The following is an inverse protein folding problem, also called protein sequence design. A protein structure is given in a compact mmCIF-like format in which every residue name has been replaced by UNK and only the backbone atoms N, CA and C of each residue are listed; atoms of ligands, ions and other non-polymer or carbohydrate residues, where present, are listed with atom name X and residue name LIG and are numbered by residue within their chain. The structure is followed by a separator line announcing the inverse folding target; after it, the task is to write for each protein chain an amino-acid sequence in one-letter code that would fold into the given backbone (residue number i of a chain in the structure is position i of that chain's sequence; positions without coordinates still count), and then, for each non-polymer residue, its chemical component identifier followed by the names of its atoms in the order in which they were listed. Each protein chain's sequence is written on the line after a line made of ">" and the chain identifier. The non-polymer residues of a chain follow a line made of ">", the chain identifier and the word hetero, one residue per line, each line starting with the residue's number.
data_IF_027469811136
#
_entry.id   IF_027469811136
#
_cell.length_a   1.000
_cell.length_b   1.000
_cell.length_c   1.000
_cell.angle_alpha   90.00
_cell.angle_beta   90.00
_cell.angle_gamma   90.00
#
_symmetry.space_group_name_H-M   'P 1'
#
loop_
_entity.id
_entity.type
_entity.pdbx_description
1 polymer ?
#
# COMPACT_ATOMS: atom_id res chain seq x y z
N UNK A 1 8.97 -7.20 36.31
CA UNK A 1 8.17 -7.72 35.22
C UNK A 1 9.53 -7.47 33.85
N UNK A 2 9.24 -8.51 33.16
CA UNK A 2 10.05 -8.93 32.22
C UNK A 2 9.48 -8.21 30.66
N UNK A 3 10.30 -7.40 30.00
CA UNK A 3 9.39 -6.72 28.50
C UNK A 3 9.69 -8.04 27.83
N UNK A 4 8.50 -8.62 27.51
CA UNK A 4 8.63 -9.78 25.74
C UNK A 4 8.24 -8.74 24.84
N UNK A 5 8.86 -9.20 23.79
CA UNK A 5 9.28 -8.49 22.61
C UNK A 5 8.20 -9.28 21.80
N UNK A 6 7.16 -9.02 21.13
CA UNK A 6 5.71 -10.00 20.35
C UNK A 6 7.00 -10.19 19.22
N UNK A 7 6.22 -11.34 18.46
CA UNK A 7 6.94 -12.07 17.31
C UNK A 7 6.41 -11.12 16.28
N UNK A 8 7.37 -11.12 14.68
CA UNK A 8 6.89 -10.08 13.88
C UNK A 8 5.99 -10.61 13.34
N UNK A 9 5.55 -11.14 12.78
CA UNK A 9 4.02 -11.46 12.10
C UNK A 9 2.96 -10.82 13.17
N UNK A 10 2.98 -10.78 14.12
CA UNK A 10 1.61 -10.44 15.19
C UNK A 10 2.01 -8.79 15.44
N UNK A 11 3.30 -8.47 15.58
CA UNK A 11 3.86 -6.83 15.27
C UNK A 11 3.39 -6.50 13.91
N UNK A 12 3.55 -6.91 13.23
CA UNK A 12 3.11 -6.28 11.85
C UNK A 12 2.18 -6.56 10.73
N UNK A 13 1.60 -7.34 11.25
CA UNK A 13 -0.40 -7.49 11.41
C UNK A 13 -0.92 -6.36 12.41
N UNK A 14 -0.52 -6.23 13.31
CA UNK A 14 -1.37 -5.02 14.40
C UNK A 14 -0.57 -3.90 13.85
N UNK A 15 0.34 -3.70 12.82
CA UNK A 15 0.64 -2.44 12.33
C UNK A 15 0.32 -1.74 11.27
N UNK A 16 -0.23 -3.20 10.38
CA UNK A 16 -0.97 -3.13 8.99
C UNK A 16 -2.35 -2.70 9.39
N UNK A 17 -3.26 -3.45 10.32
CA UNK A 17 -4.12 -3.03 10.46
C UNK A 17 -4.78 -1.73 11.26
N UNK A 18 -3.47 -0.96 11.57
CA UNK A 18 -3.70 0.24 12.13
C UNK A 18 -3.83 1.15 10.86
N UNK A 19 -2.88 1.12 9.91
CA UNK A 19 -2.61 1.61 9.04
C UNK A 19 -3.32 2.07 8.38
N UNK A 20 -4.13 0.59 8.11
CA UNK A 20 -5.49 0.31 7.21
C UNK A 20 -6.56 -0.73 7.54
N UNK A 21 -7.17 0.63 8.34
CA UNK A 21 -8.52 0.08 9.29
C UNK A 21 -9.64 -0.63 8.21
N UNK A 22 -9.99 0.12 7.23
CA UNK A 22 -11.11 -0.24 6.27
C UNK A 22 -11.08 -0.40 5.21
N UNK A 23 -11.62 -0.67 4.41
CA UNK A 23 -11.72 -0.42 2.77
C UNK A 23 -11.36 0.84 2.11
N UNK A 24 -12.06 1.84 2.65
CA UNK A 24 -12.28 3.35 2.46
C UNK A 24 -10.69 4.00 2.66
N UNK A 25 -9.79 3.45 3.78
CA UNK A 25 -8.66 3.47 3.60
C UNK A 25 -7.47 2.99 2.71
N UNK A 26 -7.72 1.97 2.55
CA UNK A 26 -7.36 0.87 1.00
C UNK A 26 -7.31 1.59 0.32
N UNK A 27 -8.85 1.95 -0.24
CA UNK A 27 -8.84 2.62 -1.77
C UNK A 27 -7.93 4.28 -1.57
N UNK A 28 -8.04 4.80 -0.67
CA UNK A 28 -7.45 6.17 -0.41
C UNK A 28 -6.00 6.19 -0.90
N UNK A 29 -5.27 4.93 -0.25
CA UNK A 29 -3.79 5.77 -0.49
C UNK A 29 -3.38 4.76 -1.55
N UNK A 30 -4.56 4.08 -2.55
CA UNK A 30 -4.01 3.74 -3.93
C UNK A 30 -4.30 4.62 -4.60
N UNK A 31 -5.61 5.41 -4.14
CA UNK A 31 -5.65 6.91 -5.13
C UNK A 31 -4.36 7.78 -4.77
N UNK A 32 -4.04 8.12 -3.61
CA UNK A 32 -2.50 9.13 -3.60
C UNK A 32 -1.28 8.78 -4.38
N UNK A 33 -1.36 7.05 -3.99
CA UNK A 33 -0.13 6.31 -4.90
C UNK A 33 -0.24 6.54 -6.36
N UNK A 34 -1.31 7.03 -6.68
CA UNK A 34 -1.45 6.88 -8.45
C UNK A 34 -1.50 8.61 -8.92
N UNK A 35 -1.74 9.36 -7.78
CA UNK A 35 -1.41 10.93 -7.92
C UNK A 35 0.53 11.23 -7.97
N UNK A 36 0.95 10.80 -6.85
CA UNK A 36 1.92 11.12 -6.64
C UNK A 36 3.10 10.11 -7.76
N UNK A 37 2.65 8.86 -8.57
CA UNK A 37 2.86 8.55 -9.89
C UNK A 37 2.63 9.50 -11.12
N UNK A 38 1.93 10.96 -10.52
CA UNK A 38 1.62 12.02 -11.85
C UNK A 38 0.67 11.70 -12.83
N UNK A 39 -0.43 10.44 -12.60
CA UNK A 39 -1.47 9.72 -13.29
C UNK A 39 -2.25 10.96 -13.67
N UNK A 40 -3.30 10.97 -14.68
CA UNK A 40 -4.19 11.86 -15.25
C UNK A 40 -6.01 11.15 -15.19
N UNK A 41 -5.53 9.66 -15.33
CA UNK A 41 -6.61 9.13 -14.64
C UNK A 41 -6.56 8.10 -14.22
N UNK A 42 -7.42 7.56 -13.13
CA UNK A 42 -7.55 6.69 -12.50
C UNK A 42 -8.56 5.68 -12.42
N UNK A 43 -9.31 4.90 -12.95
CA UNK A 43 -9.92 3.95 -12.78
C UNK A 43 -10.36 3.22 -11.75
N UNK A 44 -11.02 2.90 -10.60
CA UNK A 44 -11.68 2.62 -9.42
C UNK A 44 -12.73 1.51 -10.18
N UNK A 45 -12.25 -0.29 -9.41
CA UNK A 45 -13.63 -0.63 -9.33
C UNK A 45 -13.75 -1.40 -7.82
N UNK A 46 -14.30 -1.25 -7.12
CA UNK A 46 -14.54 -1.73 -5.58
C UNK A 46 -15.84 -2.71 -5.55
N UNK A 47 -15.66 -3.85 -4.74
CA UNK A 47 -16.62 -4.84 -4.42
C UNK A 47 -16.45 -4.73 -2.95
N UNK A 48 -17.98 -4.25 -2.34
CA UNK A 48 -18.14 -3.63 -0.94
C UNK A 48 -18.05 -4.84 -0.41
N UNK A 49 -18.67 -6.55 -1.04
CA UNK A 49 -19.28 -7.60 -0.63
C UNK A 49 -17.82 -8.24 -0.04
N UNK A 50 -17.12 -7.81 -1.16
CA UNK A 50 -15.46 -9.13 -0.95
C UNK A 50 -15.02 -7.92 0.08
N UNK A 51 -14.47 -7.30 0.33
CA UNK A 51 -14.04 -5.75 0.64
C UNK A 51 -12.55 -5.58 0.08
N UNK A 52 -12.78 -5.78 -1.40
CA UNK A 52 -11.63 -6.11 -2.45
C UNK A 52 -11.66 -4.75 -3.43
N UNK A 53 -10.59 -4.00 -3.93
CA UNK A 53 -10.67 -3.31 -5.01
C UNK A 53 -9.84 -3.27 -5.69
N UNK A 54 -9.69 -2.72 -7.35
CA UNK A 54 -8.92 -2.40 -8.23
C UNK A 54 -8.81 -1.13 -8.48
N UNK A 55 -7.36 -0.70 -8.30
CA UNK A 55 -7.03 0.60 -8.97
C UNK A 55 -6.27 0.47 -10.24
N UNK A 56 -6.68 0.80 -11.74
CA UNK A 56 -5.64 1.09 -12.43
C UNK A 56 -5.40 2.50 -13.26
N UNK A 57 -4.43 3.08 -13.25
CA UNK A 57 -4.05 4.17 -13.54
C UNK A 57 -3.03 4.44 -14.63
N UNK A 58 -3.00 5.44 -15.67
CA UNK A 58 -1.69 5.91 -16.45
C UNK A 58 -0.76 6.83 -16.24
N UNK A 59 -0.22 6.74 -14.66
CA UNK A 59 0.81 7.49 -14.36
C UNK A 59 2.44 6.71 -14.58
N UNK A 60 3.31 7.22 -13.99
CA UNK A 60 5.07 7.05 -14.43
C UNK A 60 5.04 5.03 -14.13
N UNK A 61 4.39 4.61 -13.38
CA UNK A 61 4.72 3.48 -13.41
C UNK A 61 5.53 2.81 -12.23
N UNK A 62 5.90 1.74 -12.10
CA UNK A 62 7.14 1.29 -10.92
C UNK A 62 8.13 1.11 -11.64
N UNK A 63 8.99 1.42 -11.51
CA UNK A 63 10.53 0.84 -11.96
C UNK A 63 11.01 -0.81 -11.72
N UNK A 64 11.08 -1.33 -12.60
CA UNK A 64 11.66 -3.07 -12.87
C UNK A 64 12.17 -3.78 -11.51
N UNK A 65 13.26 -2.83 -11.11
CA UNK A 65 14.02 -3.04 -10.37
C UNK A 65 13.60 -3.04 -9.02
N UNK A 66 12.82 -1.79 -8.78
CA UNK A 66 11.90 -1.48 -7.24
C UNK A 66 11.00 -2.63 -6.62
N UNK A 67 9.98 -3.01 -8.32
CA UNK A 67 9.27 -4.02 -8.13
C UNK A 67 9.66 -5.45 -7.01
N UNK A 68 10.88 -5.52 -7.47
CA UNK A 68 11.15 -6.86 -6.45
C UNK A 68 12.07 -6.29 -5.04
N UNK A 69 12.65 -5.31 -5.06
CA UNK A 69 13.61 -4.67 -3.76
C UNK A 69 12.52 -3.98 -2.59
N UNK A 70 11.73 -3.17 -3.18
CA UNK A 70 11.19 -2.48 -2.82
C UNK A 70 9.42 -2.61 -2.26
N UNK A 71 8.81 -3.68 -3.17
CA UNK A 71 7.37 -3.54 -3.16
C UNK A 71 6.69 -4.68 -2.24
N UNK A 72 6.32 -4.40 -1.36
CA UNK A 72 5.90 -4.91 -0.19
C UNK A 72 6.66 -5.06 1.10
N UNK A 73 8.12 -4.78 1.09
CA UNK A 73 8.67 -4.29 2.34
C UNK A 73 8.30 -3.35 2.85
N UNK A 74 8.42 -3.24 4.18
CA UNK A 74 8.15 -1.70 4.89
C UNK A 74 9.71 -1.11 4.87
N UNK A 75 8.58 0.69 4.77
CA UNK A 75 10.01 1.77 4.55
C UNK A 75 10.75 1.71 3.05
N UNK A 76 10.58 0.93 2.27
CA UNK A 76 10.73 0.52 0.71
C UNK A 76 10.14 2.03 0.48
N UNK A 77 10.50 3.16 0.02
CA UNK A 77 10.14 4.49 -1.02
C UNK A 77 11.18 4.52 -2.35
N UNK A 78 10.57 4.86 -3.32
CA UNK A 78 11.29 5.14 -4.61
C UNK A 78 12.28 6.50 -3.55
N UNK A 79 13.51 6.64 -4.73
CA UNK A 79 14.05 7.21 -4.03
C UNK A 79 14.41 8.63 -5.25
N UNK A 80 13.26 9.79 -5.43
CA UNK A 80 13.48 10.61 -6.32
C UNK A 80 15.14 11.18 -6.62
N UNK A 81 15.33 10.56 -7.75
CA UNK A 81 16.09 11.14 -8.87
C UNK A 81 16.10 12.40 -9.16
#
# INVERSE_FOLDING_TARGET
>A
MALNILDEKTRDLMTASYAIPDLETAVKQAIYNSIDAHAKTIKLVVDVINASFTATDDGDGVQPDDLYEYIGECYGTETQV
#
